data_IF_897855331725
#
_entry.id   IF_897855331725
#
_cell.length_a   1.000
_cell.length_b   1.000
_cell.length_c   1.000
_cell.angle_alpha   90.00
_cell.angle_beta   90.00
_cell.angle_gamma   90.00
#
_symmetry.space_group_name_H-M   'P 1'
#
loop_
_entity.id
_entity.type
_entity.pdbx_description
1 polymer ?
#
# COMPACT_ATOMS: atom_id res chain seq x y z
N UNK A 1 -53.71 -2.35 -13.73
CA UNK A 1 -52.57 -2.23 -14.40
C UNK A 1 -51.31 -1.67 -13.01
N UNK A 2 -50.82 -3.26 -12.76
CA UNK A 2 -49.74 -2.71 -11.33
C UNK A 2 -48.37 -1.33 -12.43
N UNK A 3 -47.96 -0.87 -12.03
CA UNK A 3 -47.26 0.21 -12.07
C UNK A 3 -46.83 0.96 -10.88
N UNK A 4 -45.37 0.42 -10.10
CA UNK A 4 -44.49 0.74 -8.89
C UNK A 4 -43.98 -0.65 -7.94
N UNK A 5 -43.36 -1.54 -8.98
CA UNK A 5 -42.31 -1.95 -8.81
C UNK A 5 -41.06 -1.20 -9.72
N UNK A 6 -39.84 -0.68 -9.23
CA UNK A 6 -38.53 -0.19 -9.72
C UNK A 6 -38.41 1.40 -9.54
N UNK A 7 -38.65 1.56 -8.68
CA UNK A 7 -37.43 2.92 -7.89
C UNK A 7 -36.34 2.50 -6.85
N UNK A 8 -36.45 1.08 -6.71
CA UNK A 8 -35.76 0.65 -5.10
C UNK A 8 -34.28 -0.05 -6.09
N UNK A 9 -34.46 -0.24 -7.55
CA UNK A 9 -33.00 -0.54 -8.09
C UNK A 9 -32.05 0.61 -8.23
N UNK A 10 -32.33 1.98 -7.89
CA UNK A 10 -31.10 3.00 -8.54
C UNK A 10 -31.00 3.58 -6.75
N UNK A 11 -30.69 2.94 -5.46
CA UNK A 11 -30.64 3.24 -4.64
C UNK A 11 -29.12 2.38 -4.37
N UNK A 12 -27.86 2.85 -4.34
CA UNK A 12 -26.47 2.57 -4.21
C UNK A 12 -26.43 2.70 -2.34
N UNK A 13 -26.30 1.36 -1.53
CA UNK A 13 -26.10 1.73 -0.20
C UNK A 13 -24.32 2.06 -0.08
N UNK A 14 -23.94 3.21 -0.01
CA UNK A 14 -22.29 3.33 0.25
C UNK A 14 -22.29 2.80 1.53
N UNK A 15 -23.07 2.52 2.70
CA UNK A 15 -22.51 1.54 3.69
C UNK A 15 -24.21 0.97 4.52
N UNK A 16 -23.73 -0.03 4.69
CA UNK A 16 -24.97 -1.42 5.33
C UNK A 16 -24.48 -1.76 6.02
N UNK A 17 -25.57 -1.90 7.24
CA UNK A 17 -25.31 -2.63 8.31
C UNK A 17 -24.11 -2.57 9.07
N UNK A 18 -23.58 -1.50 9.28
CA UNK A 18 -22.06 -1.33 10.13
C UNK A 18 -21.82 -1.36 11.34
N UNK A 19 -21.34 -2.30 12.19
CA UNK A 19 -21.26 -1.88 13.28
C UNK A 19 -20.30 -2.73 13.97
N UNK A 20 -19.75 -1.68 15.11
CA UNK A 20 -18.25 -1.83 15.57
C UNK A 20 -17.82 -0.48 16.66
N UNK A 21 -17.11 -1.29 18.17
CA UNK A 21 -16.78 -0.27 19.07
C UNK A 21 -15.03 -0.27 19.17
N UNK A 22 -14.98 1.35 19.21
CA UNK A 22 -13.75 1.32 19.50
C UNK A 22 -13.04 2.05 21.03
N UNK A 23 -12.25 1.50 21.20
CA UNK A 23 -12.02 2.16 22.95
C UNK A 23 -11.07 2.86 23.04
N UNK A 24 -11.13 3.17 24.54
CA UNK A 24 -10.76 4.61 24.30
C UNK A 24 -8.81 4.61 24.57
N UNK A 25 -8.14 5.34 23.84
CA UNK A 25 -6.63 5.34 23.27
C UNK A 25 -6.33 3.80 22.47
N UNK A 26 -7.61 3.46 21.93
CA UNK A 26 -7.61 2.56 20.64
C UNK A 26 -7.05 3.41 19.49
N UNK A 27 -5.56 2.78 18.66
CA UNK A 27 -5.30 3.17 17.09
C UNK A 27 -6.36 1.62 16.23
N UNK A 28 -7.47 2.18 15.53
CA UNK A 28 -8.08 1.67 14.77
C UNK A 28 -7.52 1.72 13.48
N UNK A 29 -7.46 0.81 12.47
CA UNK A 29 -7.39 0.73 11.19
C UNK A 29 -8.92 0.63 10.37
N UNK A 30 -8.41 1.43 9.05
CA UNK A 30 -9.90 1.09 8.34
C UNK A 30 -9.13 0.90 7.00
N UNK A 31 -9.21 -0.48 6.12
CA UNK A 31 -8.68 -1.00 5.17
C UNK A 31 -10.47 -1.14 4.55
N UNK A 32 -9.94 -1.82 2.62
CA UNK A 32 -10.60 -2.27 1.48
C UNK A 32 -10.61 -1.52 0.37
N UNK A 33 -11.02 -1.67 -0.69
CA UNK A 33 -10.85 -1.41 -1.90
C UNK A 33 -11.47 0.37 -1.83
N UNK A 34 -11.13 1.11 -3.41
CA UNK A 34 -11.57 2.36 -3.76
C UNK A 34 -13.47 1.70 -3.67
N UNK A 35 -14.00 3.04 -3.61
CA UNK A 35 -15.33 2.68 -3.53
C UNK A 35 -16.22 1.85 -2.56
N UNK A 36 -15.65 1.35 -1.58
CA UNK A 36 -16.35 0.24 -0.66
C UNK A 36 -17.17 1.20 0.72
N UNK A 37 -16.38 2.38 1.02
CA UNK A 37 -17.20 3.25 1.81
C UNK A 37 -16.77 3.55 2.61
N UNK A 38 -15.47 4.25 2.94
CA UNK A 38 -14.33 4.45 4.25
C UNK A 38 -14.47 5.37 3.85
N UNK A 39 -14.25 6.53 3.13
CA UNK A 39 -14.76 7.82 3.05
C UNK A 39 -15.67 8.26 3.35
N UNK A 40 -17.18 7.55 3.51
CA UNK A 40 -18.76 7.65 3.62
C UNK A 40 -18.62 7.22 5.12
N UNK A 41 -17.95 6.68 6.50
CA UNK A 41 -17.61 6.06 7.08
C UNK A 41 -17.40 7.00 7.77
N UNK A 42 -15.43 8.26 7.19
CA UNK A 42 -15.40 8.78 8.32
C UNK A 42 -15.99 9.93 8.21
N UNK A 43 -16.59 10.35 7.30
CA UNK A 43 -17.70 11.63 6.75
C UNK A 43 -18.70 11.60 8.27
N UNK A 44 -19.11 10.37 8.24
CA UNK A 44 -20.46 10.10 9.78
C UNK A 44 -19.57 9.73 10.91
N UNK A 45 -18.77 9.58 11.13
CA UNK A 45 -17.76 9.85 12.57
C UNK A 45 -17.16 11.18 13.06
N UNK A 46 -17.40 12.14 11.37
CA UNK A 46 -16.31 13.12 11.79
C UNK A 46 -17.93 14.59 11.95
N UNK A 47 -19.06 13.99 12.19
CA UNK A 47 -20.60 14.09 12.10
C UNK A 47 -20.60 15.79 11.16
N UNK A 48 -19.87 15.27 9.51
CA UNK A 48 -20.22 15.79 8.54
C UNK A 48 -21.74 15.49 7.39
N UNK A 49 -22.00 14.15 7.77
CA UNK A 49 -23.14 13.64 7.51
C UNK A 49 -23.78 12.52 8.47
N UNK A 50 -25.22 12.70 8.34
CA UNK A 50 -26.14 11.64 9.36
C UNK A 50 -26.18 10.41 8.52
N UNK A 51 -25.78 9.63 9.08
CA UNK A 51 -26.62 8.35 8.85
C UNK A 51 -27.80 8.12 8.92
N UNK A 52 -28.38 7.37 7.01
CA UNK A 52 -29.45 7.10 7.04
C UNK A 52 -30.47 6.76 7.96
N UNK A 53 -29.51 5.57 8.27
CA UNK A 53 -30.48 4.86 9.57
C UNK A 53 -29.36 4.22 11.12
N UNK A 54 -29.85 3.96 11.94
CA UNK A 54 -28.78 3.58 13.16
C UNK A 54 -28.37 5.09 13.83
N UNK A 55 -27.14 5.06 14.78
CA UNK A 55 -26.59 5.67 15.42
C UNK A 55 -24.84 5.54 15.63
N UNK A 56 -24.56 6.77 15.81
CA UNK A 56 -23.55 7.22 16.32
C UNK A 56 -23.06 7.46 17.54
N UNK A 57 -22.37 7.03 18.55
CA UNK A 57 -21.89 7.62 20.01
C UNK A 57 -20.55 7.77 19.72
N UNK A 58 -20.41 9.08 20.19
CA UNK A 58 -18.88 9.22 20.40
C UNK A 58 -18.84 10.05 21.82
N UNK A 59 -17.85 9.82 22.70
CA UNK A 59 -17.30 10.19 24.09
C UNK A 59 -16.59 11.19 24.19
N UNK A 60 -16.27 12.09 23.29
CA UNK A 60 -14.93 13.52 23.34
C UNK A 60 -14.84 14.30 22.10
N UNK A 61 -14.27 15.16 22.06
CA UNK A 61 -14.25 16.19 21.08
C UNK A 61 -13.45 15.28 20.05
N UNK A 62 -14.47 15.39 19.01
CA UNK A 62 -13.75 14.98 17.48
C UNK A 62 -13.00 15.46 16.83
N UNK A 63 -12.20 15.53 15.99
CA UNK A 63 -11.17 16.35 14.96
C UNK A 63 -11.12 15.36 13.58
N UNK A 64 -11.15 15.63 13.15
CA UNK A 64 -11.06 15.12 11.32
C UNK A 64 -10.02 15.90 10.69
N UNK A 65 -8.85 15.05 9.89
CA UNK A 65 -8.30 15.29 8.69
C UNK A 65 -8.52 14.96 7.53
N UNK A 66 -10.15 15.05 7.40
CA UNK A 66 -10.65 14.65 5.85
C UNK A 66 -10.49 15.96 5.16
N UNK A 67 -10.26 17.40 5.96
CA UNK A 67 -10.71 18.45 5.20
C UNK A 67 -9.39 19.60 5.58
N UNK A 68 -7.94 18.87 5.66
CA UNK A 68 -6.94 19.82 5.93
C UNK A 68 -6.47 20.54 4.82
N UNK A 69 -6.82 22.15 4.99
CA UNK A 69 -6.63 22.74 4.03
C UNK A 69 -7.84 23.85 3.46
N UNK A 70 -8.85 22.86 3.53
CA UNK A 70 -10.40 23.96 3.32
C UNK A 70 -10.94 24.90 3.81
N UNK A 71 -9.99 25.48 5.09
CA UNK A 71 -10.25 26.99 5.46
C UNK A 71 -9.26 27.48 5.46
N UNK A 72 -8.53 27.70 4.65
CA UNK A 72 -7.42 28.40 4.23
C UNK A 72 -7.59 29.85 3.28
N UNK A 73 -7.80 30.84 3.77
CA UNK A 73 -8.22 32.12 3.19
C UNK A 73 -6.80 32.93 2.49
N UNK A 74 -7.18 33.35 1.11
CA UNK A 74 -5.96 33.22 0.29
C UNK A 74 -5.16 34.69 1.06
N UNK A 75 -5.82 35.79 1.35
CA UNK A 75 -5.33 36.79 1.85
C UNK A 75 -5.07 37.25 3.03
N UNK A 76 -4.92 36.04 3.74
CA UNK A 76 -4.83 36.02 5.03
C UNK A 76 -3.54 35.81 4.80
N UNK A 77 -2.59 36.36 6.10
CA UNK A 77 -1.14 36.00 6.48
C UNK A 77 -1.27 34.11 6.92
N UNK A 78 0.13 33.53 6.71
CA UNK A 78 0.07 31.96 7.21
C UNK A 78 -0.04 32.10 8.74
N UNK A 79 0.36 33.35 9.55
CA UNK A 79 -0.41 33.37 10.99
C UNK A 79 -1.36 33.51 10.73
N UNK A 80 -1.98 34.05 10.36
CA UNK A 80 -3.82 34.35 10.57
C UNK A 80 -4.81 33.13 9.79
N UNK A 81 -3.65 32.13 8.90
CA UNK A 81 -4.75 30.98 8.78
C UNK A 81 -4.18 29.95 9.60
N UNK A 82 -3.04 29.88 10.53
CA UNK A 82 -2.79 29.27 11.68
C UNK A 82 -3.70 29.52 12.49
N UNK A 83 -4.17 30.84 12.96
CA UNK A 83 -5.50 31.19 13.80
C UNK A 83 -6.75 30.64 13.11
N UNK A 84 -7.15 30.73 12.25
CA UNK A 84 -8.48 30.12 11.34
C UNK A 84 -8.98 28.78 11.45
N UNK A 85 -7.52 28.66 10.97
CA UNK A 85 -7.94 26.95 10.58
C UNK A 85 -7.92 26.41 12.20
N UNK A 86 -7.21 26.49 13.15
CA UNK A 86 -7.55 25.96 14.09
C UNK A 86 -8.62 25.74 14.85
N UNK A 87 -8.80 27.21 14.84
CA UNK A 87 -10.71 27.68 15.42
C UNK A 87 -11.04 26.74 14.75
N UNK A 88 -11.40 26.53 13.16
CA UNK A 88 -11.95 25.69 12.65
C UNK A 88 -11.96 24.30 13.35
N UNK A 89 -11.10 24.18 13.39
CA UNK A 89 -10.63 22.34 13.80
C UNK A 89 -10.97 22.30 15.59
N UNK A 90 -11.56 23.09 15.88
CA UNK A 90 -11.93 22.97 17.74
C UNK A 90 -10.78 23.16 18.52
N UNK A 91 -9.51 24.03 18.09
CA UNK A 91 -9.24 24.99 19.02
C UNK A 91 -9.34 26.31 19.47
N UNK A 92 -9.21 26.51 20.79
CA UNK A 92 -9.28 27.59 21.60
C UNK A 92 -7.94 28.40 21.21
N UNK A 93 -8.19 29.83 21.04
CA UNK A 93 -7.19 31.08 21.08
C UNK A 93 -6.06 30.45 22.13
N UNK A 94 -6.72 29.99 23.00
CA UNK A 94 -5.06 30.05 24.01
C UNK A 94 -4.23 29.03 23.33
N UNK A 95 -4.91 27.79 23.53
CA UNK A 95 -4.36 26.49 22.55
C UNK A 95 -3.53 26.57 21.15
N UNK A 96 -4.02 27.80 20.38
CA UNK A 96 -3.31 27.94 19.19
C UNK A 96 -1.90 28.85 19.22
N UNK A 97 -2.31 29.85 20.53
CA UNK A 97 -1.25 30.90 21.15
C UNK A 97 0.06 29.96 21.76
N UNK A 98 -0.14 29.08 22.76
CA UNK A 98 0.67 28.00 23.09
C UNK A 98 1.37 27.22 22.34
N UNK A 99 0.81 26.79 20.85
CA UNK A 99 1.34 25.79 20.08
C UNK A 99 1.78 26.64 19.19
N UNK A 100 1.75 27.61 18.90
CA UNK A 100 2.27 28.83 17.50
C UNK A 100 3.26 28.47 16.81
N UNK A 101 4.30 28.65 17.58
CA UNK A 101 5.97 28.07 17.42
C UNK A 101 5.98 26.98 17.05
N UNK A 102 5.64 25.99 17.25
CA UNK A 102 5.70 24.78 17.57
C UNK A 102 5.60 24.13 15.62
N UNK A 103 3.75 24.83 15.58
CA UNK A 103 2.99 24.82 14.33
C UNK A 103 3.86 25.48 13.37
N UNK A 104 4.98 26.59 13.66
CA UNK A 104 5.69 27.18 12.62
C UNK A 104 6.70 26.79 11.83
N UNK A 105 7.14 26.14 12.99
CA UNK A 105 8.64 25.32 13.02
C UNK A 105 8.30 24.12 12.16
N UNK A 106 7.20 23.03 12.54
CA UNK A 106 7.10 21.99 11.98
C UNK A 106 6.81 22.23 10.61
N UNK A 107 6.01 23.26 9.94
CA UNK A 107 5.71 23.42 8.96
C UNK A 107 6.74 23.98 8.33
N UNK A 108 7.78 23.94 8.49
CA UNK A 108 9.17 24.99 7.73
C UNK A 108 8.65 26.33 6.90
N UNK A 109 7.40 27.03 7.11
CA UNK A 109 7.09 28.09 6.78
C UNK A 109 7.48 29.20 6.84
N UNK A 110 8.66 29.26 8.45
CA UNK A 110 8.50 30.54 9.13
C UNK A 110 9.11 31.70 8.28
N UNK A 111 10.35 31.77 7.53
CA UNK A 111 10.11 32.61 6.96
C UNK A 111 9.00 33.72 6.13
N UNK A 112 7.60 33.07 5.96
CA UNK A 112 7.04 33.22 5.15
C UNK A 112 5.46 33.35 6.20
N UNK A 113 5.98 33.25 7.16
CA UNK A 113 4.71 32.56 7.94
C UNK A 113 3.86 34.92 8.12
N UNK A 114 4.44 35.13 7.82
CA UNK A 114 3.77 36.90 7.60
C UNK A 114 3.37 36.98 6.50
N UNK A 115 3.24 36.32 5.47
CA UNK A 115 3.07 36.88 3.87
C UNK A 115 1.93 35.93 3.73
N UNK A 116 0.91 36.73 2.74
CA UNK A 116 -0.51 36.31 2.36
C UNK A 116 -0.22 35.01 1.76
N UNK A 117 -1.22 34.11 1.94
CA UNK A 117 -1.41 32.18 1.54
C UNK A 117 -1.45 32.23 0.21
N UNK A 118 -1.68 33.44 -0.51
CA UNK A 118 -2.70 33.51 -1.73
C UNK A 118 -0.78 33.41 -2.98
N UNK A 119 0.53 34.10 -2.06
CA UNK A 119 1.87 33.85 -2.29
C UNK A 119 2.78 32.60 -2.17
N UNK A 120 1.99 31.33 -1.31
CA UNK A 120 2.50 30.07 -0.97
C UNK A 120 2.59 29.50 -2.31
N UNK A 121 3.37 28.33 -2.08
CA UNK A 121 3.48 27.26 -3.45
C UNK A 121 2.18 25.83 -2.65
N UNK A 122 1.55 25.64 -3.43
CA UNK A 122 0.94 24.43 -2.89
C UNK A 122 1.50 23.61 -2.31
N UNK A 123 2.37 22.97 -1.66
CA UNK A 123 3.18 22.11 -0.90
C UNK A 123 3.52 23.29 0.52
N UNK A 124 3.63 24.25 0.81
CA UNK A 124 3.47 25.35 1.66
C UNK A 124 2.31 25.40 2.43
N UNK A 125 1.41 25.35 1.37
CA UNK A 125 -0.06 25.87 1.97
C UNK A 125 -0.58 24.04 2.70
N UNK A 126 -0.05 23.29 1.90
CA UNK A 126 -0.09 21.31 2.64
C UNK A 126 0.19 21.40 4.09
N UNK A 127 1.55 21.89 4.16
CA UNK A 127 2.48 21.91 4.95
C UNK A 127 2.13 22.59 5.87
N UNK A 128 1.72 24.12 6.11
CA UNK A 128 0.86 24.64 7.20
C UNK A 128 -0.30 23.91 7.53
N UNK A 129 -1.35 23.47 6.58
CA UNK A 129 -2.33 23.07 6.83
C UNK A 129 -2.30 21.74 7.79
N UNK A 130 -1.44 21.04 7.16
CA UNK A 130 -1.11 19.71 7.82
C UNK A 130 -0.57 19.89 9.30
N UNK A 131 -0.02 21.49 9.46
CA UNK A 131 0.96 21.31 10.87
C UNK A 131 0.04 21.91 11.99
N UNK A 132 -0.75 22.62 11.52
CA UNK A 132 -2.17 23.15 12.15
C UNK A 132 -2.47 21.87 12.71
N UNK A 133 -3.22 20.53 12.02
CA UNK A 133 -4.26 19.47 11.91
C UNK A 133 -3.36 18.41 12.80
N UNK A 134 -1.99 18.66 12.80
CA UNK A 134 -0.90 17.48 13.64
C UNK A 134 -0.78 18.04 14.68
N UNK A 135 -0.98 19.44 15.32
CA UNK A 135 -1.00 20.08 16.65
C UNK A 135 -2.22 20.02 17.39
N UNK A 136 -3.43 19.37 16.94
CA UNK A 136 -4.81 19.51 17.50
C UNK A 136 -4.67 18.23 18.57
N UNK A 137 -5.63 18.28 20.10
CA UNK A 137 -5.26 17.69 21.13
C UNK A 137 -6.36 17.11 21.11
N UNK A 138 -7.43 16.35 20.39
CA UNK A 138 -8.49 15.94 20.95
C UNK A 138 -8.76 14.51 21.53
N UNK A 139 -9.49 14.33 21.82
CA UNK A 139 -9.96 12.68 22.55
C UNK A 139 -9.91 11.98 21.26
N UNK A 140 -10.81 12.11 20.30
CA UNK A 140 -10.72 10.92 19.03
C UNK A 140 -10.27 11.85 18.10
N UNK A 141 -9.30 11.27 17.10
CA UNK A 141 -8.70 11.60 16.06
C UNK A 141 -8.78 11.00 14.45
N UNK A 142 -9.66 11.36 13.44
CA UNK A 142 -10.18 10.45 12.36
C UNK A 142 -9.07 10.97 11.28
N UNK A 143 -8.47 10.29 10.71
CA UNK A 143 -7.61 10.36 9.67
C UNK A 143 -7.85 9.91 8.77
N UNK A 144 -7.99 10.45 7.80
CA UNK A 144 -8.00 10.25 6.13
C UNK A 144 -6.79 10.51 5.23
N UNK A 145 -6.52 9.70 4.20
CA UNK A 145 -5.04 9.03 3.31
C UNK A 145 -4.71 10.19 2.72
N UNK A 146 -4.68 11.35 3.25
CA UNK A 146 -4.33 13.12 3.38
C UNK A 146 -2.81 12.96 3.94
N UNK A 147 -2.36 11.52 4.23
CA UNK A 147 -1.42 11.89 5.22
C UNK A 147 -0.27 11.73 3.37
N UNK A 148 -0.39 11.17 2.82
CA UNK A 148 0.24 11.21 1.58
C UNK A 148 0.86 12.56 1.02
N UNK A 149 0.04 13.86 1.27
CA UNK A 149 0.55 14.41 0.73
C UNK A 149 1.54 16.16 1.57
N UNK A 150 2.71 16.15 0.33
CA UNK A 150 3.87 17.19 0.77
C UNK A 150 5.34 15.81 0.26
N UNK A 151 6.22 16.27 0.62
CA UNK A 151 7.25 15.56 0.05
C UNK A 151 7.64 14.41 1.39
N UNK A 152 8.38 13.41 1.01
CA UNK A 152 8.83 12.34 1.84
C UNK A 152 9.46 12.58 3.56
N UNK A 153 10.08 13.81 3.50
CA UNK A 153 10.55 14.39 4.90
C UNK A 153 9.83 14.84 5.35
N UNK A 154 8.81 15.85 4.60
CA UNK A 154 7.17 16.21 5.97
C UNK A 154 6.45 15.18 6.17
N UNK A 155 6.21 14.06 5.17
CA UNK A 155 5.40 12.86 5.66
C UNK A 155 6.02 11.92 7.01
N UNK A 156 7.24 12.00 6.50
CA UNK A 156 8.03 11.19 7.89
C UNK A 156 8.09 11.45 9.50
N UNK A 157 7.76 13.48 9.12
CA UNK A 157 7.33 14.03 10.29
C UNK A 157 5.94 13.76 10.52
N UNK A 158 5.49 13.53 9.93
CA UNK A 158 4.15 13.37 10.24
C UNK A 158 3.80 12.38 11.40
N UNK A 159 3.87 10.99 9.97
CA UNK A 159 3.59 9.90 10.83
C UNK A 159 4.27 9.65 12.36
N UNK A 160 5.84 10.28 12.58
CA UNK A 160 6.16 10.29 13.65
C UNK A 160 5.62 11.19 14.88
N UNK A 161 4.79 12.55 14.37
CA UNK A 161 3.87 13.36 15.53
C UNK A 161 2.96 12.41 15.80
N UNK A 162 2.28 11.61 14.83
CA UNK A 162 1.11 10.51 15.21
C UNK A 162 1.35 9.50 15.93
N UNK A 163 2.59 9.03 15.27
CA UNK A 163 2.76 7.23 16.48
C UNK A 163 2.96 8.27 18.40
N UNK A 164 3.45 9.71 18.26
CA UNK A 164 3.20 10.39 19.49
C UNK A 164 2.24 10.34 19.99
N UNK A 165 1.23 11.01 19.33
CA UNK A 165 -0.17 11.19 20.03
C UNK A 165 -0.92 9.45 19.81
N UNK A 166 -0.51 8.97 19.00
CA UNK A 166 -0.99 7.32 19.96
C UNK A 166 -0.53 7.02 21.14
N UNK A 167 0.52 7.33 21.71
CA UNK A 167 0.92 7.09 22.79
C UNK A 167 0.70 7.80 23.79
N UNK A 168 -0.13 9.17 23.86
CA UNK A 168 -0.62 9.78 24.44
C UNK A 168 -2.08 9.25 25.39
N UNK A 169 -2.70 8.08 24.68
CA UNK A 169 -3.64 7.35 25.24
C UNK A 169 -4.90 8.09 24.15
N UNK A 170 -4.47 8.75 23.07
CA UNK A 170 -5.69 8.85 22.07
C UNK A 170 -6.28 8.00 21.45
N UNK A 171 -7.40 8.16 21.27
CA UNK A 171 -7.89 7.19 20.13
C UNK A 171 -7.80 7.70 18.78
N UNK A 172 -7.14 6.91 17.78
CA UNK A 172 -7.54 7.23 16.62
C UNK A 172 -8.07 5.87 15.76
N UNK A 173 -8.84 6.78 14.75
CA UNK A 173 -9.51 5.81 13.08
C UNK A 173 -8.42 6.37 12.49
N UNK A 174 -7.77 5.35 11.35
CA UNK A 174 -6.68 5.58 10.78
C UNK A 174 -7.45 5.11 9.33
N UNK A 175 -8.01 6.02 8.36
CA UNK A 175 -8.01 4.84 6.58
C UNK A 175 -6.92 5.49 5.84
N UNK A 176 -6.66 4.55 5.28
CA UNK A 176 -5.67 4.48 4.29
C UNK A 176 -5.54 3.21 3.60
N UNK A 177 -4.94 3.27 2.12
CA UNK A 177 -4.36 2.41 1.13
C UNK A 177 -2.93 2.04 1.65
N UNK A 178 -2.43 2.68 2.16
CA UNK A 178 -1.36 2.49 2.46
C UNK A 178 -0.91 1.53 3.80
N UNK A 179 -0.90 0.45 3.92
CA UNK A 179 -0.74 -0.93 4.24
C UNK A 179 0.49 -0.78 5.13
N UNK A 180 1.52 -0.34 4.46
CA UNK A 180 2.93 -0.32 5.92
C UNK A 180 2.15 0.75 7.32
N UNK A 181 1.59 1.64 6.38
CA UNK A 181 1.38 2.95 7.79
C UNK A 181 0.22 2.28 8.69
N UNK A 182 -0.49 1.78 8.00
CA UNK A 182 -1.51 0.86 8.90
C UNK A 182 -0.78 -0.27 9.38
N UNK A 183 -0.20 -1.17 9.39
CA UNK A 183 0.56 -1.99 9.90
C UNK A 183 1.48 -1.37 11.11
N UNK A 184 1.98 0.02 11.07
CA UNK A 184 3.01 0.48 11.82
C UNK A 184 2.11 1.22 13.09
N UNK A 185 1.08 1.74 12.63
CA UNK A 185 0.36 2.72 13.69
C UNK A 185 -1.00 2.13 14.48
N UNK A 186 -1.47 0.54 13.81
CA UNK A 186 -2.97 0.13 13.93
C UNK A 186 -2.33 -0.96 14.29
N UNK A 187 -3.24 -1.51 15.91
CA UNK A 187 -2.70 -2.74 16.63
C UNK A 187 -4.46 -3.94 16.14
N UNK A 188 -5.36 -3.07 15.31
CA UNK A 188 -6.79 -3.87 15.03
C UNK A 188 -7.15 -3.37 13.40
N UNK A 189 -7.28 -3.79 13.44
CA UNK A 189 -8.32 -2.96 11.50
C UNK A 189 -9.77 -3.76 11.66
N UNK A 190 -10.83 -3.29 10.64
CA UNK A 190 -11.82 -3.30 9.64
C UNK A 190 -11.35 -3.32 8.41
N UNK A 191 -11.48 -4.32 7.98
CA UNK A 191 -11.63 -4.86 6.38
C UNK A 191 -13.59 -4.21 6.24
N UNK A 192 -13.36 -3.45 5.42
CA UNK A 192 -14.68 -2.72 4.95
C UNK A 192 -14.78 -3.51 3.23
N UNK A 193 -16.17 -3.84 2.67
CA UNK A 193 -15.89 -4.27 1.25
C UNK A 193 -17.37 -4.16 0.97
N UNK A 194 -17.98 -3.21 0.01
CA UNK A 194 -18.95 -3.19 -0.91
C UNK A 194 -19.96 -2.53 0.48
N UNK A 195 -19.55 -1.56 1.07
CA UNK A 195 -20.51 -1.08 2.64
C UNK A 195 -20.30 -1.60 3.35
N UNK A 196 -20.22 -2.52 4.02
CA UNK A 196 -20.29 -3.64 4.82
C UNK A 196 -19.47 -4.51 5.59
N UNK A 197 -19.05 -4.05 6.64
CA UNK A 197 -17.70 -4.92 7.70
C UNK A 197 -17.47 -6.00 7.39
N UNK A 198 -16.81 -6.71 6.64
CA UNK A 198 -16.62 -7.97 6.42
C UNK A 198 -15.56 -9.21 7.41
N UNK A 199 -14.82 -8.21 7.71
CA UNK A 199 -13.75 -8.34 9.14
C UNK A 199 -13.66 -7.61 10.06
N UNK A 200 -12.80 -7.81 11.29
CA UNK A 200 -12.31 -7.36 12.44
C UNK A 200 -11.25 -7.97 13.12
N UNK A 201 -10.42 -7.82 12.77
CA UNK A 201 -8.87 -8.57 14.04
C UNK A 201 -7.75 -7.64 13.68
N UNK A 202 -6.67 -8.37 14.16
CA UNK A 202 -5.37 -8.25 14.21
C UNK A 202 -4.86 -7.43 12.84
N UNK A 203 -4.21 -6.80 12.62
CA UNK A 203 -3.80 -5.42 11.65
C UNK A 203 -3.19 -6.54 10.75
N UNK A 204 -2.19 -7.23 11.16
CA UNK A 204 -0.90 -8.09 10.54
C UNK A 204 -1.93 -9.07 9.42
N UNK A 205 -2.46 -9.93 10.23
CA UNK A 205 -3.61 -10.84 9.67
C UNK A 205 -4.26 -10.39 8.65
N UNK A 206 -5.45 -9.24 8.91
CA UNK A 206 -6.18 -8.90 8.12
C UNK A 206 -5.56 -8.11 7.09
N UNK A 207 -4.32 -7.48 6.92
CA UNK A 207 -3.64 -6.89 5.61
C UNK A 207 -3.18 -8.05 4.86
N UNK A 208 -2.95 -9.05 5.81
CA UNK A 208 -2.12 -10.00 4.54
C UNK A 208 -3.76 -11.31 3.81
N UNK A 209 -4.85 -11.27 4.78
CA UNK A 209 -6.08 -11.70 3.50
C UNK A 209 -6.02 -10.73 2.81
N UNK A 210 -6.37 -9.16 2.98
CA UNK A 210 -6.58 -8.39 2.37
C UNK A 210 -5.61 -8.47 0.81
N UNK A 211 -4.51 -7.94 1.10
CA UNK A 211 -3.89 -8.37 0.02
C UNK A 211 -3.62 -9.84 -0.78
N UNK A 212 -3.68 -10.67 -0.13
CA UNK A 212 -4.05 -12.10 -0.74
C UNK A 212 -5.34 -12.25 -1.20
N UNK A 213 -6.27 -12.02 -1.42
CA UNK A 213 -7.48 -11.94 -1.64
C UNK A 213 -7.51 -10.75 -3.34
N UNK A 214 -6.95 -9.98 -3.27
CA UNK A 214 -6.56 -8.57 -3.89
C UNK A 214 -5.66 -9.48 -5.22
N UNK A 215 -4.96 -10.59 -4.97
CA UNK A 215 -3.44 -11.09 -5.50
C UNK A 215 -4.37 -12.40 -6.07
N UNK A 216 -5.29 -13.15 -5.77
CA UNK A 216 -5.91 -14.29 -6.07
C UNK A 216 -7.10 -14.16 -7.20
N UNK A 217 -7.16 -13.04 -7.27
CA UNK A 217 -8.07 -12.14 -8.28
C UNK A 217 -7.20 -11.87 -9.45
N UNK A 218 -5.89 -11.64 -9.25
CA UNK A 218 -4.91 -11.32 -10.12
C UNK A 218 -4.20 -12.35 -10.80
N UNK A 219 -4.41 -13.73 -10.23
CA UNK A 219 -3.18 -14.99 -10.56
C UNK A 219 -2.98 -14.74 -11.83
N UNK A 220 -1.92 -14.57 -12.58
CA UNK A 220 -1.43 -14.36 -13.66
C UNK A 220 -0.20 -15.09 -13.97
N UNK A 221 -0.32 -16.31 -14.29
CA UNK A 221 0.81 -17.20 -14.67
C UNK A 221 1.14 -17.34 -15.98
N UNK A 222 0.64 -16.62 -16.53
CA UNK A 222 0.88 -16.33 -18.15
C UNK A 222 0.91 -14.89 -18.78
N UNK A 223 2.13 -14.50 -19.13
CA UNK A 223 1.71 -12.64 -19.65
C UNK A 223 1.84 -12.43 -20.95
N UNK A 224 1.49 -12.23 -22.01
CA UNK A 224 1.68 -12.11 -23.24
C UNK A 224 1.94 -10.13 -23.47
N UNK A 225 3.03 -9.67 -23.97
CA UNK A 225 3.28 -8.33 -24.06
C UNK A 225 2.93 -8.68 -26.15
N UNK A 226 1.93 -8.15 -26.08
CA UNK A 226 1.50 -7.71 -27.59
C UNK A 226 1.81 -6.47 -28.37
N UNK A 227 2.56 -5.58 -27.64
CA UNK A 227 2.66 -4.18 -27.59
C UNK A 227 4.07 -4.18 -28.67
N UNK A 228 4.29 -3.54 -29.53
CA UNK A 228 5.86 -3.23 -30.37
C UNK A 228 7.06 -2.91 -29.70
N UNK A 229 8.41 -3.16 -30.30
CA UNK A 229 9.29 -3.12 -28.92
C UNK A 229 9.67 -1.91 -28.53
N UNK A 230 9.70 -1.80 -27.38
CA UNK A 230 9.84 -0.83 -26.26
C UNK A 230 10.94 -0.29 -26.46
N UNK A 231 12.27 -0.72 -27.05
CA UNK A 231 13.47 -0.10 -27.46
C UNK A 231 14.13 -0.99 -28.28
N UNK A 232 15.24 -0.44 -28.72
CA UNK A 232 15.94 -1.19 -30.18
C UNK A 232 16.43 -2.10 -29.89
N UNK A 233 16.82 -2.78 -29.27
CA UNK A 233 18.03 -3.81 -28.13
C UNK A 233 16.83 -5.03 -28.35
N UNK A 234 15.68 -5.14 -27.17
CA UNK A 234 15.32 -6.15 -26.84
C UNK A 234 13.73 -5.61 -26.54
N UNK A 235 12.94 -6.96 -27.05
CA UNK A 235 11.95 -6.91 -26.72
C UNK A 235 11.16 -7.72 -25.89
N UNK A 236 10.83 -7.70 -24.50
CA UNK A 236 9.90 -8.93 -24.14
C UNK A 236 8.67 -9.30 -24.64
N UNK A 237 8.35 -10.86 -24.65
CA UNK A 237 6.88 -10.63 -25.73
C UNK A 237 6.26 -12.12 -24.64
N UNK A 238 6.75 -12.51 -23.71
CA UNK A 238 6.00 -13.96 -22.96
C UNK A 238 6.84 -14.18 -21.88
N UNK A 239 5.93 -14.35 -20.84
CA UNK A 239 6.65 -14.86 -19.83
C UNK A 239 5.46 -16.15 -19.00
N UNK A 240 5.95 -17.08 -18.57
CA UNK A 240 4.77 -18.37 -18.08
C UNK A 240 5.92 -18.97 -16.86
N UNK A 241 4.81 -19.30 -15.75
CA UNK A 241 4.89 -20.20 -14.84
C UNK A 241 5.03 -21.86 -15.20
N UNK A 242 5.81 -22.70 -15.29
CA UNK A 242 5.71 -24.39 -15.88
C UNK A 242 6.11 -24.88 -14.62
N UNK A 243 5.91 -26.28 -14.38
CA UNK A 243 6.33 -27.27 -13.90
C UNK A 243 7.77 -27.66 -14.60
N UNK A 244 8.28 -29.08 -13.72
CA UNK A 244 9.69 -29.52 -14.22
C UNK A 244 9.48 -30.32 -16.09
N UNK A 245 8.33 -30.95 -16.15
CA UNK A 245 7.44 -31.42 -16.71
C UNK A 245 7.25 -30.50 -18.46
N UNK A 246 7.16 -29.09 -17.94
CA UNK A 246 7.16 -27.96 -18.94
C UNK A 246 5.68 -27.54 -19.06
N UNK A 247 4.55 -27.91 -18.18
CA UNK A 247 3.31 -28.01 -18.50
C UNK A 247 3.09 -26.76 -17.25
N UNK A 248 2.25 -25.50 -18.04
CA UNK A 248 1.50 -24.58 -17.28
C UNK A 248 0.94 -24.59 -16.31
N UNK A 249 1.42 -24.08 -14.79
CA UNK A 249 1.22 -24.14 -13.61
C UNK A 249 -0.07 -22.66 -13.53
N UNK A 250 -1.15 -23.05 -13.66
CA UNK A 250 -2.27 -21.99 -13.65
C UNK A 250 -2.55 -21.25 -12.60
N UNK A 251 -2.40 -22.04 -11.48
CA UNK A 251 -3.00 -21.76 -9.82
C UNK A 251 -2.15 -21.41 -8.98
N UNK A 252 -2.03 -22.78 -8.96
CA UNK A 252 -0.95 -23.13 -7.18
C UNK A 252 0.30 -23.95 -7.64
N UNK A 253 1.77 -23.22 -7.43
CA UNK A 253 2.46 -24.25 -7.05
C UNK A 253 2.88 -25.10 -6.10
N UNK A 254 2.29 -26.63 -6.06
CA UNK A 254 2.93 -27.25 -5.08
C UNK A 254 4.17 -27.93 -5.07
N UNK A 255 4.76 -28.32 -5.61
CA UNK A 255 6.18 -29.59 -5.56
C UNK A 255 7.54 -28.24 -5.19
N UNK A 256 7.01 -26.51 -5.23
CA UNK A 256 8.26 -25.67 -4.41
C UNK A 256 8.99 -25.59 -5.68
N UNK A 257 9.35 -26.51 -6.25
CA UNK A 257 10.59 -26.49 -7.74
C UNK A 257 9.47 -26.05 -9.19
N UNK A 258 9.71 -25.40 -9.66
CA UNK A 258 9.17 -24.60 -11.08
C UNK A 258 10.19 -23.86 -11.67
N UNK A 259 9.42 -23.65 -13.16
CA UNK A 259 10.81 -22.90 -13.82
C UNK A 259 9.63 -22.20 -13.96
N UNK A 260 10.72 -20.58 -14.55
CA UNK A 260 10.17 -19.62 -15.28
C UNK A 260 10.82 -19.46 -16.80
N UNK A 261 10.02 -19.87 -17.55
CA UNK A 261 10.06 -19.55 -18.51
C UNK A 261 9.92 -17.51 -19.24
N UNK A 262 11.12 -17.19 -19.96
CA UNK A 262 10.75 -15.73 -20.20
C UNK A 262 10.95 -15.69 -21.75
N UNK A 263 10.21 -15.73 -22.68
CA UNK A 263 10.40 -15.25 -24.00
C UNK A 263 10.93 -13.94 -24.32
N UNK A 264 11.64 -13.12 -25.11
CA UNK A 264 12.17 -11.66 -25.55
C UNK A 264 13.10 -12.05 -27.20
N UNK A 265 12.46 -10.85 -27.63
CA UNK A 265 13.43 -10.46 -29.03
C UNK A 265 14.76 -10.24 -29.31
N UNK A 266 15.90 -10.26 -29.64
CA UNK A 266 16.71 -9.14 -30.22
C UNK A 266 16.73 -9.00 -30.92
N UNK A 267 16.88 -7.47 -31.32
CA UNK A 267 17.14 -7.00 -32.71
C UNK A 267 18.68 -6.50 -33.42
N UNK A 268 19.95 -6.40 -32.12
CA UNK A 268 21.17 -6.03 -32.33
C UNK A 268 21.99 -7.30 -31.53
N UNK A 269 22.72 -7.68 -32.38
CA UNK A 269 23.82 -8.53 -31.61
C UNK A 269 25.04 -7.64 -30.94
N UNK A 270 24.85 -6.20 -31.05
CA UNK A 270 26.35 -5.68 -30.60
C UNK A 270 26.13 -5.18 -29.31
N UNK A 271 25.40 -6.08 -28.41
CA UNK A 271 25.08 -5.89 -27.05
C UNK A 271 24.66 -7.13 -26.46
N UNK A 272 25.34 -7.94 -25.53
CA UNK A 272 25.02 -9.15 -24.50
C UNK A 272 23.55 -8.43 -23.76
N UNK A 273 22.71 -9.28 -23.77
CA UNK A 273 21.55 -8.87 -23.14
C UNK A 273 21.27 -10.36 -22.37
N UNK A 274 21.06 -9.81 -21.01
CA UNK A 274 20.92 -10.42 -19.75
C UNK A 274 19.56 -10.52 -19.23
N UNK A 275 18.86 -11.24 -19.36
CA UNK A 275 17.52 -11.60 -18.44
C UNK A 275 17.72 -11.51 -16.86
N UNK A 276 16.85 -11.18 -16.11
CA UNK A 276 17.24 -11.46 -14.35
C UNK A 276 16.02 -11.58 -14.19
N UNK A 277 15.17 -11.54 -13.24
CA UNK A 277 13.97 -11.66 -12.18
C UNK A 277 14.00 -10.94 -11.09
N UNK A 278 13.50 -9.95 -10.36
CA UNK A 278 13.00 -9.41 -9.42
C UNK A 278 11.94 -10.23 -8.60
N UNK A 279 11.46 -10.94 -7.77
CA UNK A 279 10.06 -11.20 -7.07
C UNK A 279 10.03 -10.79 -5.35
N UNK A 280 8.70 -10.49 -5.74
CA UNK A 280 8.18 -9.82 -4.83
C UNK A 280 7.55 -10.28 -3.54
N UNK A 281 6.85 -10.35 -2.41
CA UNK A 281 5.67 -10.60 -2.29
C UNK A 281 4.58 -10.28 -1.96
N UNK A 282 3.87 -10.53 -1.40
CA UNK A 282 2.31 -9.72 -1.27
C UNK A 282 2.20 -8.54 -1.20
N UNK A 283 3.08 -8.16 -0.01
CA UNK A 283 3.02 -6.52 0.53
C UNK A 283 3.53 -5.61 -0.56
N UNK A 284 4.28 -6.04 -1.83
CA UNK A 284 4.99 -5.93 -2.57
C UNK A 284 6.62 -5.24 -2.31
N UNK A 285 7.05 -6.61 -1.28
CA UNK A 285 8.05 -5.96 -0.88
C UNK A 285 9.35 -6.49 -1.42
N UNK A 286 10.33 -5.58 -1.56
CA UNK A 286 11.42 -6.79 -2.59
C UNK A 286 12.08 -7.74 -1.72
N UNK A 287 12.05 -9.00 -2.21
CA UNK A 287 12.46 -10.15 -1.90
C UNK A 287 14.30 -10.48 -2.29
N UNK A 288 14.42 -11.14 -3.28
CA UNK A 288 15.66 -11.00 -4.09
C UNK A 288 15.79 -10.94 -5.60
N UNK A 289 16.66 -10.54 -6.46
CA UNK A 289 17.00 -10.43 -7.66
C UNK A 289 17.60 -11.62 -8.10
N UNK A 290 17.37 -12.53 -9.20
CA UNK A 290 17.98 -13.74 -9.43
C UNK A 290 18.59 -13.05 -11.41
N UNK A 291 19.76 -13.41 -11.15
CA UNK A 291 20.61 -12.74 -12.23
C UNK A 291 21.92 -14.11 -13.25
N UNK A 292 21.67 -14.47 -14.12
CA UNK A 292 22.68 -15.23 -14.60
C UNK A 292 24.48 -15.02 -13.88
N UNK A 293 25.04 -15.48 -12.72
CA UNK A 293 26.41 -14.67 -12.35
C UNK A 293 27.40 -15.83 -13.07
N UNK A 294 27.10 -16.12 -14.39
CA UNK A 294 28.29 -16.37 -14.84
C UNK A 294 27.95 -15.79 -16.55
N UNK A 295 28.06 -14.49 -16.90
CA UNK A 295 27.63 -13.63 -17.92
C UNK A 295 28.33 -14.69 -19.69
N UNK A 296 29.56 -14.93 -19.40
CA UNK A 296 30.28 -15.96 -20.43
C UNK A 296 28.67 -17.02 -20.82
N UNK A 297 27.96 -17.45 -20.00
CA UNK A 297 27.30 -18.70 -20.71
C UNK A 297 26.13 -18.35 -20.67
N UNK A 298 25.90 -16.62 -21.13
CA UNK A 298 24.59 -16.54 -21.56
C UNK A 298 24.80 -15.92 -23.01
N UNK A 299 23.85 -16.91 -23.66
CA UNK A 299 23.72 -17.30 -25.34
C UNK A 299 22.34 -16.79 -25.91
N UNK A 300 22.91 -15.47 -26.86
CA UNK A 300 21.53 -15.11 -27.35
C UNK A 300 21.85 -14.48 -28.98
N UNK A 301 20.64 -14.95 -29.45
CA UNK A 301 20.87 -14.87 -31.50
C UNK A 301 20.03 -13.74 -31.64
N UNK A 302 20.29 -12.79 -32.59
CA UNK A 302 19.45 -12.33 -33.31
C UNK A 302 18.24 -12.51 -33.54
N UNK A 303 16.81 -12.06 -32.97
CA UNK A 303 15.45 -13.15 -33.09
C UNK A 303 15.14 -13.38 -31.66
N UNK A 304 14.55 -14.56 -31.82
CA UNK A 304 13.53 -15.18 -30.83
C UNK A 304 14.54 -15.75 -29.77
N UNK A 305 14.46 -15.44 -28.62
CA UNK A 305 15.07 -16.26 -27.75
C UNK A 305 14.09 -16.66 -26.38
N UNK A 306 14.71 -17.53 -25.32
CA UNK A 306 13.81 -18.04 -24.42
C UNK A 306 15.14 -18.41 -23.27
N UNK A 307 14.87 -17.72 -22.10
CA UNK A 307 15.36 -17.77 -20.83
C UNK A 307 14.23 -19.02 -20.28
N UNK A 308 15.02 -19.94 -19.23
CA UNK A 308 14.45 -20.58 -18.31
C UNK A 308 14.99 -20.45 -17.16
N UNK A 309 14.35 -19.88 -16.20
CA UNK A 309 14.88 -20.26 -14.72
C UNK A 309 14.23 -21.34 -13.57
N UNK A 310 15.11 -22.00 -13.53
CA UNK A 310 14.30 -23.42 -12.45
C UNK A 310 14.15 -22.55 -10.86
N UNK A 311 13.66 -22.49 -10.41
CA UNK A 311 13.36 -21.81 -9.01
C UNK A 311 13.27 -23.44 -8.31
N UNK A 312 14.37 -23.59 -7.30
CA UNK A 312 14.88 -24.88 -6.47
C UNK A 312 13.33 -24.61 -5.10
N UNK A 313 13.31 -26.23 -4.92
CA UNK A 313 12.64 -26.78 -4.19
C UNK A 313 12.47 -25.89 -2.45
N UNK A 314 11.84 -25.32 -2.37
CA UNK A 314 11.67 -24.57 -0.47
C UNK A 314 12.46 -23.59 -0.05
N UNK A 315 12.42 -22.85 -1.32
CA UNK A 315 12.50 -21.45 -1.22
C UNK A 315 11.49 -20.60 -0.32
N UNK A 316 10.16 -20.69 -0.22
CA UNK A 316 9.12 -19.42 -0.29
C UNK A 316 8.46 -20.00 0.68
N UNK A 317 7.87 -19.50 1.36
CA UNK A 317 6.49 -19.68 2.59
C UNK A 317 5.26 -19.74 1.75
N UNK A 318 4.18 -20.53 2.02
CA UNK A 318 2.98 -20.03 1.69
C UNK A 318 2.30 -18.77 1.58
N UNK A 319 1.80 -18.19 0.23
CA UNK A 319 1.44 -16.97 0.01
C UNK A 319 1.44 -16.70 -1.18
N UNK A 320 1.40 -15.59 -1.43
CA UNK A 320 1.70 -15.07 -3.17
C UNK A 320 2.71 -14.28 -3.32
N UNK A 321 3.47 -14.45 -4.42
CA UNK A 321 4.54 -13.81 -5.27
C UNK A 321 3.84 -13.08 -6.04
N UNK A 322 4.70 -11.71 -6.52
CA UNK A 322 4.77 -11.35 -7.99
C UNK A 322 6.59 -11.33 -8.10
N UNK A 323 6.84 -11.57 -10.01
CA UNK A 323 7.63 -11.51 -10.69
C UNK A 323 7.09 -9.99 -11.64
N UNK A 324 8.94 -9.28 -11.06
CA UNK A 324 9.40 -8.24 -12.60
C UNK A 324 10.38 -8.87 -13.39
N UNK A 325 10.35 -8.59 -14.36
CA UNK A 325 10.96 -9.11 -15.54
C UNK A 325 12.10 -8.01 -15.58
N UNK A 326 13.54 -8.27 -15.85
CA UNK A 326 14.66 -7.05 -16.18
C UNK A 326 15.61 -7.40 -17.22
N UNK A 327 15.82 -6.72 -17.92
CA UNK A 327 16.72 -6.95 -18.76
C UNK A 327 17.52 -5.84 -19.14
N UNK A 328 18.98 -6.66 -18.89
CA UNK A 328 20.27 -5.99 -18.48
C UNK A 328 21.23 -6.07 -19.85
N UNK A 329 22.39 -5.03 -20.12
CA UNK A 329 23.27 -5.38 -20.91
C UNK A 329 24.81 -5.12 -20.21
N UNK A 330 25.61 -5.38 -20.01
CA UNK A 330 27.06 -5.69 -19.31
C UNK A 330 27.76 -4.65 -20.38
N UNK A 331 27.87 -3.12 -19.83
CA UNK A 331 29.00 -2.41 -20.48
C UNK A 331 30.34 -2.20 -19.85
N UNK A 332 31.35 -1.64 -20.28
CA UNK A 332 32.64 -1.48 -19.99
C UNK A 332 32.72 -0.59 -18.39
N UNK A 333 31.70 0.45 -18.22
CA UNK A 333 31.69 1.15 -17.27
C UNK A 333 30.45 1.03 -15.97
N UNK A 334 29.74 0.69 -16.80
CA UNK A 334 28.16 0.21 -15.46
C UNK A 334 27.42 -1.24 -16.47
N UNK A 335 26.67 -1.55 -15.74
CA UNK A 335 25.53 -2.18 -16.17
C UNK A 335 24.46 -1.42 -16.63
N UNK A 336 24.07 -1.20 -17.99
CA UNK A 336 22.74 -0.25 -18.40
C UNK A 336 21.25 -1.85 -18.13
N UNK A 337 20.62 -1.11 -17.72
CA UNK A 337 19.47 -1.63 -17.33
C UNK A 337 18.42 -0.99 -18.69
N UNK A 338 18.19 -2.35 -19.60
CA UNK A 338 17.58 -1.93 -21.03
C UNK A 338 15.86 -1.58 -20.86
N UNK A 339 15.35 -2.80 -19.90
CA UNK A 339 13.94 -2.91 -19.74
C UNK A 339 13.50 -3.40 -18.60
N UNK A 340 12.31 -2.78 -17.78
CA UNK A 340 11.84 -3.33 -16.73
C UNK A 340 10.31 -3.49 -16.69
N UNK A 341 9.85 -5.28 -16.95
CA UNK A 341 8.11 -4.96 -16.24
C UNK A 341 8.09 -4.72 -14.81
N UNK A 342 6.90 -4.38 -14.71
CA UNK A 342 6.30 -3.88 -13.37
C UNK A 342 5.36 -5.15 -13.05
N UNK A 343 5.74 -6.12 -11.91
CA UNK A 343 5.14 -7.34 -11.81
C UNK A 343 4.01 -7.91 -12.30
N UNK A 344 4.27 -8.46 -13.34
CA UNK A 344 3.54 -8.73 -14.74
C UNK A 344 3.25 -10.23 -14.26
N UNK A 345 3.82 -11.27 -13.68
CA UNK A 345 3.23 -12.51 -12.90
C UNK A 345 3.28 -12.48 -11.47
N UNK A 346 2.02 -13.29 -11.51
CA UNK A 346 0.91 -13.41 -10.13
C UNK A 346 0.75 -15.07 -9.90
N UNK A 347 2.15 -15.25 -8.51
CA UNK A 347 1.53 -17.00 -8.29
C UNK A 347 1.47 -17.24 -6.85
N UNK A 348 1.06 -18.08 -6.49
CA UNK A 348 0.67 -18.89 -5.38
C UNK A 348 1.70 -19.89 -5.03
N UNK A 349 2.27 -20.05 -4.33
CA UNK A 349 3.11 -20.94 -3.05
C UNK A 349 2.36 -21.66 -2.20
N UNK A 350 1.95 -23.12 -2.83
CA UNK A 350 1.60 -23.83 -1.63
C UNK A 350 2.37 -25.27 -1.10
N UNK A 351 2.88 -24.88 0.27
CA UNK A 351 3.68 -26.52 0.97
C UNK A 351 2.61 -26.63 1.76
N UNK A 352 2.17 -28.50 1.55
CA UNK A 352 1.56 -29.35 2.51
C UNK A 352 2.10 -29.19 3.85
N UNK A 353 3.24 -30.00 3.66
CA UNK A 353 4.41 -29.75 5.11
C UNK A 353 4.11 -29.11 5.68
N UNK A 354 4.70 -27.53 5.63
CA UNK A 354 4.76 -26.25 5.87
C UNK A 354 2.80 -25.75 6.70
N UNK A 355 2.07 -26.46 6.55
CA UNK A 355 0.61 -25.93 6.62
C UNK A 355 0.61 -26.70 7.67
N UNK A 356 0.70 -27.97 7.55
CA UNK A 356 0.86 -29.09 8.74
C UNK A 356 1.50 -28.59 9.78
N UNK A 357 2.60 -28.44 9.37
CA UNK A 357 4.26 -27.87 11.39
C UNK A 357 2.87 -26.55 11.73
N UNK A 358 2.59 -25.27 11.29
CA UNK A 358 1.61 -24.30 11.47
C UNK A 358 0.79 -25.32 12.11
N UNK A 359 -0.18 -25.80 12.03
CA UNK A 359 -1.14 -25.69 12.54
C UNK A 359 -1.01 -26.78 13.93
N UNK A 360 -0.18 -27.49 13.85
CA UNK A 360 0.54 -28.08 15.38
C UNK A 360 1.04 -27.06 16.50
N UNK A 361 2.26 -25.97 15.86
CA UNK A 361 2.81 -25.19 16.24
C UNK A 361 2.48 -23.71 16.76
N UNK A 362 1.11 -23.48 16.17
CA UNK A 362 0.65 -21.70 16.44
C UNK A 362 2.15 -20.78 15.47
N UNK A 363 2.57 -21.51 15.07
CA UNK A 363 3.99 -20.29 14.42
C UNK A 363 4.01 -19.78 13.33
N UNK A 364 3.83 -18.71 13.55
CA UNK A 364 3.68 -17.38 12.42
C UNK A 364 5.00 -16.80 12.33
N UNK A 365 5.41 -17.98 11.34
CA UNK A 365 6.68 -17.83 10.65
C UNK A 365 6.49 -16.50 9.51
N UNK A 366 7.31 -15.38 10.41
CA UNK A 366 7.11 -14.11 9.77
C UNK A 366 7.82 -14.18 8.29
N UNK A 367 9.15 -14.89 7.74
CA UNK A 367 9.11 -14.47 6.54
C UNK A 367 8.66 -15.03 5.53
N UNK A 368 8.92 -14.60 4.18
CA UNK A 368 8.63 -15.06 2.78
C UNK A 368 9.88 -15.79 2.13
N UNK A 369 10.62 -15.62 2.60
CA UNK A 369 11.84 -17.02 2.33
C UNK A 369 11.91 -18.36 3.42
N UNK A 370 12.48 -19.38 3.22
CA UNK A 370 12.22 -20.32 4.41
C UNK A 370 13.05 -21.36 3.65
N UNK A 371 14.55 -20.67 3.23
CA UNK A 371 15.78 -21.61 2.56
C UNK A 371 15.26 -22.82 3.27
N UNK A 372 15.94 -24.21 2.68
CA UNK A 372 16.02 -25.50 3.10
C UNK A 372 17.01 -25.76 3.25
N UNK A 373 18.04 -25.58 4.60
CA UNK A 373 19.55 -25.84 4.96
C UNK A 373 19.35 -27.36 5.44
N UNK A 374 20.69 -28.38 5.42
CA UNK A 374 21.04 -29.59 5.50
C UNK A 374 21.17 -29.35 7.41
N UNK A 375 20.14 -30.11 7.97
CA UNK A 375 20.40 -29.94 9.47
C UNK A 375 21.32 -31.82 9.40
N UNK A 376 22.05 -31.93 10.52
CA UNK A 376 22.84 -33.20 10.76
C UNK A 376 22.98 -33.17 12.52
N UNK A 377 22.18 -34.79 12.63
CA UNK A 377 22.22 -34.38 13.99
C UNK A 377 23.02 -35.34 14.75
N UNK A 378 23.59 -35.73 15.36
CA UNK A 378 24.95 -36.92 16.13
C UNK A 378 24.50 -37.38 16.98
#
# INVERSE_FOLDING_TARGET
>A
FNENNNESDDIIWALKDISFEVKQGEVLGIIGANGAGKSTLLKILAQITHPTSGKVELHGRVASLLEVGTGFHPELSGRENIYLNGTILGMTKKEIDFKLDEIIEFSGVGKFIDTPAKRYSSGMRVRLAFSVAAHLDPEILLIDEVLAVGDAKFQKKCLGKMEGISNQGKTIIFVSHNMDAIQKLCKSCIFINQGSIERIGSTGKLISEYLNETLENEIISEFYNIEGPANNFVHFTKARIVSENGELIKTEVKDNSFIIEVSYDIFSADRLIIPSIDIYNNKGKYLFTSIHRRVDKVYNSIGENVAKITIPRNIFSNGYFSISFLFFSPSVTETERILQTNKIITFKIYDEVLAQIKSQADLNLPSSLIPEFEWKYD
#
